data_IF_820041489227
#
_entry.id   IF_820041489227
#
_cell.length_a   1.000
_cell.length_b   1.000
_cell.length_c   1.000
_cell.angle_alpha   90.00
_cell.angle_beta   90.00
_cell.angle_gamma   90.00
#
_symmetry.space_group_name_H-M   'P 1'
#
loop_
_entity.id
_entity.type
_entity.pdbx_description
1 polymer ?
#
# COMPACT_ATOMS: atom_id res chain seq x y z
N UNK A 1 0.05 15.84 -16.33
CA UNK A 1 0.48 15.27 -17.80
C UNK A 1 0.59 13.59 -17.67
N UNK A 2 1.73 13.05 -17.47
CA UNK A 2 1.60 11.97 -16.76
C UNK A 2 1.03 10.90 -16.34
N UNK A 3 -0.32 11.15 -15.52
CA UNK A 3 -0.87 10.60 -14.85
C UNK A 3 -1.79 10.25 -15.94
N UNK A 4 -2.01 11.00 -16.75
CA UNK A 4 -3.51 10.76 -17.77
C UNK A 4 -3.00 9.74 -18.78
N UNK A 5 -1.39 9.98 -19.46
CA UNK A 5 -0.69 8.67 -19.94
C UNK A 5 -1.22 7.14 -19.68
N UNK A 6 -0.47 7.14 -17.95
CA UNK A 6 -0.29 6.00 -17.40
C UNK A 6 -2.24 5.50 -16.90
N UNK A 7 -3.30 6.33 -16.92
CA UNK A 7 -4.55 6.06 -16.96
C UNK A 7 -5.02 5.76 -18.26
N UNK A 8 -4.68 6.33 -19.18
CA UNK A 8 -5.18 5.80 -21.00
C UNK A 8 -4.17 4.17 -21.38
N UNK A 9 -3.43 4.38 -21.11
CA UNK A 9 -1.96 2.83 -21.23
C UNK A 9 -2.32 1.86 -20.07
N UNK A 10 -3.08 2.31 -19.21
CA UNK A 10 -3.19 1.14 -17.80
C UNK A 10 -5.10 0.82 -18.36
N UNK A 11 -5.50 1.80 -18.86
CA UNK A 11 -7.06 1.55 -19.49
C UNK A 11 -7.00 0.35 -20.84
N UNK A 12 -5.82 0.41 -21.07
CA UNK A 12 -5.87 -0.25 -22.38
C UNK A 12 -5.90 -2.01 -22.09
N UNK A 13 -4.99 -1.75 -21.05
CA UNK A 13 -4.52 -3.53 -20.43
C UNK A 13 -5.98 -4.02 -19.49
N UNK A 14 -7.20 -2.93 -19.56
CA UNK A 14 -8.22 -3.21 -18.94
C UNK A 14 -9.13 -4.43 -19.65
N UNK A 15 -9.02 -4.36 -21.17
CA UNK A 15 -9.82 -4.67 -22.06
C UNK A 15 -9.17 -6.54 -22.31
N UNK A 16 -8.24 -6.73 -21.96
CA UNK A 16 -8.01 -8.25 -22.13
C UNK A 16 -7.75 -8.59 -20.85
N UNK A 17 -9.01 -9.94 -21.15
CA UNK A 17 -8.27 -11.25 -19.37
C UNK A 17 -6.86 -11.45 -19.61
N UNK A 18 -5.69 -11.40 -20.23
CA UNK A 18 -4.50 -12.16 -20.71
C UNK A 18 -3.97 -12.44 -19.64
N UNK A 19 -4.37 -12.72 -18.51
CA UNK A 19 -3.67 -13.31 -17.23
C UNK A 19 -4.44 -14.47 -16.12
N UNK A 20 -5.49 -15.06 -16.58
CA UNK A 20 -6.39 -15.78 -16.05
C UNK A 20 -5.98 -16.41 -15.63
N UNK A 21 -4.57 -17.20 -16.21
CA UNK A 21 -3.50 -18.04 -15.53
C UNK A 21 -1.92 -17.64 -14.63
N UNK A 22 -2.29 -15.94 -14.40
CA UNK A 22 -1.27 -15.83 -13.48
C UNK A 22 -1.10 -16.48 -12.52
N UNK A 23 -1.67 -17.04 -11.66
CA UNK A 23 -0.97 -18.02 -10.47
C UNK A 23 -0.35 -19.27 -10.73
N UNK A 24 -0.51 -19.74 -11.90
CA UNK A 24 0.41 -20.64 -12.55
C UNK A 24 1.61 -20.70 -12.99
N UNK A 25 1.57 -19.51 -13.76
CA UNK A 25 3.14 -18.76 -14.01
C UNK A 25 3.71 -18.30 -13.76
N UNK A 26 3.73 -17.21 -12.41
CA UNK A 26 4.48 -17.06 -11.41
C UNK A 26 4.29 -17.67 -10.33
N UNK A 27 5.91 -17.89 -9.48
CA UNK A 27 6.14 -18.90 -8.20
C UNK A 27 6.81 -17.88 -7.50
N UNK A 28 6.37 -17.68 -6.20
CA UNK A 28 7.09 -16.53 -5.07
C UNK A 28 7.73 -17.51 -4.43
N UNK A 29 8.38 -16.88 -3.73
CA UNK A 29 9.27 -17.65 -2.86
C UNK A 29 9.69 -16.60 -1.52
N UNK A 30 9.52 -16.46 -0.21
CA UNK A 30 10.22 -15.73 0.49
C UNK A 30 10.93 -16.09 1.43
N UNK A 31 12.46 -15.98 1.82
CA UNK A 31 12.98 -16.73 2.69
C UNK A 31 12.96 -17.83 2.41
N UNK A 32 12.90 -18.46 1.85
CA UNK A 32 13.35 -20.06 1.27
C UNK A 32 11.76 -20.46 1.36
N UNK A 33 10.61 -19.94 1.84
CA UNK A 33 9.53 -21.03 1.99
C UNK A 33 8.61 -20.55 0.67
N UNK A 34 7.98 -21.06 -0.03
CA UNK A 34 6.86 -20.72 -1.12
C UNK A 34 5.66 -20.25 -0.71
N UNK A 35 5.07 -19.19 -1.36
CA UNK A 35 4.03 -18.10 -0.95
C UNK A 35 2.66 -18.98 -2.31
N UNK A 36 1.36 -19.03 -1.97
CA UNK A 36 0.41 -19.40 -2.49
C UNK A 36 0.04 -17.86 -2.65
N UNK A 37 0.03 -18.05 -4.81
CA UNK A 37 -0.18 -16.67 -5.27
C UNK A 37 -1.69 -17.01 -5.51
N UNK A 38 -2.78 -16.11 -4.78
CA UNK A 38 -4.31 -16.60 -5.36
C UNK A 38 -4.67 -16.60 -6.22
N UNK A 39 -5.63 -17.43 -6.79
CA UNK A 39 -6.12 -17.94 -7.94
C UNK A 39 -6.40 -16.80 -9.32
N UNK A 40 -7.38 -15.70 -8.43
CA UNK A 40 -7.78 -14.42 -8.77
C UNK A 40 -6.77 -13.15 -8.48
N UNK A 41 -5.72 -13.39 -8.80
CA UNK A 41 -4.47 -12.63 -8.55
C UNK A 41 -4.03 -12.07 -9.98
N UNK A 42 -4.22 -10.97 -10.33
CA UNK A 42 -3.48 -10.81 -12.01
C UNK A 42 -1.98 -10.01 -11.90
N UNK A 43 -1.39 -9.81 -10.45
CA UNK A 43 -0.04 -9.54 -9.93
C UNK A 43 0.05 -9.49 -8.56
N UNK A 44 1.87 -9.38 -9.01
CA UNK A 44 2.45 -9.94 -7.49
C UNK A 44 3.24 -8.12 -7.47
N UNK A 45 3.09 -7.26 -6.80
CA UNK A 45 3.73 -6.61 -5.99
C UNK A 45 4.87 -6.68 -4.29
N UNK A 46 5.74 -5.94 -5.31
CA UNK A 46 6.77 -5.91 -4.06
C UNK A 46 7.28 -4.47 -3.47
N UNK A 47 6.46 -4.34 -2.35
CA UNK A 47 7.42 -2.90 -1.84
C UNK A 47 8.39 -2.92 -0.79
N UNK A 48 8.85 -1.99 -0.87
CA UNK A 48 9.88 -1.38 -0.03
C UNK A 48 9.38 -0.29 0.87
N UNK A 49 8.68 0.59 0.59
CA UNK A 49 7.91 1.89 0.81
C UNK A 49 6.66 1.44 0.63
N UNK A 50 6.20 2.26 1.92
CA UNK A 50 4.40 2.50 2.13
C UNK A 50 3.66 3.37 1.53
N UNK A 51 3.93 3.83 0.11
CA UNK A 51 3.20 4.23 -0.80
C UNK A 51 3.12 3.62 -2.11
N UNK A 52 2.21 3.32 -2.64
CA UNK A 52 2.34 3.01 -4.36
C UNK A 52 1.08 3.64 -4.99
N UNK A 53 1.51 4.18 -6.25
CA UNK A 53 0.81 4.69 -7.50
C UNK A 53 -0.05 6.01 -7.01
N UNK A 54 0.55 6.99 -6.51
CA UNK A 54 0.29 8.25 -6.15
C UNK A 54 -0.14 8.45 -5.04
N UNK A 55 0.07 7.16 -3.79
CA UNK A 55 -0.03 7.51 -2.24
C UNK A 55 -1.10 6.44 -1.47
N UNK A 56 -1.37 5.39 -2.39
CA UNK A 56 -1.83 4.07 -1.93
C UNK A 56 -0.92 3.35 -1.28
N UNK A 57 -1.67 3.43 0.13
CA UNK A 57 -1.31 2.39 1.00
C UNK A 57 -1.56 0.82 0.65
N UNK A 58 -0.97 0.10 0.59
CA UNK A 58 -0.89 -1.35 -0.01
C UNK A 58 -0.59 -1.96 0.95
N UNK A 59 -0.08 -1.99 2.23
CA UNK A 59 -0.37 -2.51 3.44
C UNK A 59 -1.10 -2.33 4.61
N UNK A 60 -1.32 -1.04 4.88
CA UNK A 60 -2.92 -0.59 5.68
C UNK A 60 -2.15 -0.69 6.85
N UNK A 61 -1.40 -0.38 7.95
CA UNK A 61 -0.43 -0.90 8.95
C UNK A 61 -1.58 -0.25 10.02
N UNK A 62 -2.57 0.82 9.71
CA UNK A 62 -3.49 0.98 11.12
C UNK A 62 -4.90 0.08 10.73
N UNK A 63 -4.90 -1.09 10.00
CA UNK A 63 -5.74 -2.32 9.94
C UNK A 63 -5.32 -3.28 10.73
N UNK A 64 -6.06 -2.96 11.85
CA UNK A 64 -6.38 -4.32 12.91
C UNK A 64 -7.26 -5.62 11.87
N UNK A 65 -6.40 -6.43 11.49
CA UNK A 65 -6.39 -7.57 10.98
C UNK A 65 -5.90 -8.78 11.40
N UNK A 66 -6.26 -10.10 11.20
CA UNK A 66 -5.58 -11.31 11.90
C UNK A 66 -4.39 -11.63 11.27
N UNK A 67 -3.79 -11.13 10.28
CA UNK A 67 -2.89 -11.17 9.82
C UNK A 67 -1.69 -11.50 10.52
N UNK A 68 -0.72 -12.52 10.24
CA UNK A 68 -0.11 -12.40 11.66
C UNK A 68 1.08 -11.77 11.19
N UNK A 69 1.11 -10.88 10.39
CA UNK A 69 2.05 -9.54 9.68
C UNK A 69 2.62 -8.15 10.92
N UNK A 70 3.45 -8.07 10.33
CA UNK A 70 4.35 -7.16 11.25
C UNK A 70 4.17 -5.74 10.51
N UNK A 71 3.95 -4.43 11.11
CA UNK A 71 3.82 -3.57 10.36
C UNK A 71 4.80 -2.37 9.25
N UNK A 72 4.49 -2.63 8.12
CA UNK A 72 5.38 -2.08 7.57
C UNK A 72 6.21 -0.90 7.80
N UNK A 73 7.82 -0.88 7.53
CA UNK A 73 8.91 -0.38 7.43
C UNK A 73 9.84 -0.64 6.64
N UNK A 74 9.75 0.97 6.11
CA UNK A 74 11.29 1.08 4.93
C UNK A 74 12.51 1.01 5.63
N UNK A 75 12.85 0.91 6.97
CA UNK A 75 13.58 0.80 7.97
C UNK A 75 14.21 -0.66 8.43
N UNK A 76 13.57 -1.72 8.06
CA UNK A 76 13.62 -3.17 8.84
C UNK A 76 14.18 -3.67 7.64
N UNK A 77 14.78 -3.15 6.56
CA UNK A 77 14.95 -4.42 5.96
C UNK A 77 14.02 -5.61 5.23
N UNK A 78 12.77 -5.46 5.34
CA UNK A 78 11.75 -6.48 5.39
C UNK A 78 11.30 -5.74 3.51
N UNK A 79 10.85 -6.54 2.63
CA UNK A 79 10.06 -6.51 1.52
C UNK A 79 8.63 -7.02 2.15
N UNK A 80 7.55 -6.03 1.25
CA UNK A 80 6.22 -6.70 1.15
C UNK A 80 5.95 -7.01 0.40
N UNK A 81 5.02 -8.36 0.34
CA UNK A 81 4.50 -9.03 -0.94
C UNK A 81 2.85 -9.08 -1.24
N UNK A 82 2.31 -8.30 -2.35
CA UNK A 82 1.40 -7.77 -2.20
C UNK A 82 0.76 -8.80 -3.88
N UNK A 83 -0.99 -9.55 -3.60
CA UNK A 83 -0.90 -9.57 -4.79
C UNK A 83 -2.60 -8.24 -5.09
N UNK A 84 -2.05 -8.29 -6.53
CA UNK A 84 -3.73 -7.48 -7.08
C UNK A 84 -4.70 -8.20 -7.66
N UNK A 85 -5.79 -8.20 -7.45
CA UNK A 85 -6.99 -8.76 -8.48
C UNK A 85 -7.35 -7.83 -9.48
N UNK A 86 -6.08 -7.47 -10.37
CA UNK A 86 -6.63 -6.75 -11.61
C UNK A 86 -7.12 -5.30 -11.12
N UNK A 87 -7.53 -4.69 -12.74
CA UNK A 87 -7.30 -3.38 -12.96
C UNK A 87 -8.61 -2.46 -12.51
N UNK A 88 -9.68 -3.43 -12.26
CA UNK A 88 -10.52 -3.03 -11.31
C UNK A 88 -10.35 -2.52 -10.04
N UNK A 89 -9.30 -3.61 -9.73
CA UNK A 89 -9.05 -3.76 -8.11
C UNK A 89 -7.94 -2.06 -7.89
N UNK A 90 -7.23 -2.21 -8.49
CA UNK A 90 -6.45 -0.96 -8.75
C UNK A 90 -7.16 0.16 -8.24
N UNK A 91 -8.23 0.40 -9.12
CA UNK A 91 -8.84 1.90 -9.36
C UNK A 91 -9.57 1.55 -7.98
N UNK A 92 -10.65 0.56 -7.08
CA UNK A 92 -11.21 0.98 -6.24
C UNK A 92 -9.99 0.51 -4.82
N UNK A 93 -8.37 0.69 -4.92
CA UNK A 93 -7.83 1.04 -3.84
C UNK A 93 -7.36 2.33 -4.12
N UNK A 94 -7.13 2.93 -5.04
CA UNK A 94 -7.03 4.45 -5.51
C UNK A 94 -7.99 5.34 -4.72
N UNK A 95 -9.38 4.63 -4.40
CA UNK A 95 -10.66 5.73 -3.93
C UNK A 95 -10.85 5.00 -2.54
N UNK A 96 -10.26 4.06 -1.83
CA UNK A 96 -10.50 3.12 -0.51
C UNK A 96 -11.46 2.20 -0.53
N UNK A 97 -11.66 1.77 -1.80
CA UNK A 97 -12.96 0.89 -2.05
C UNK A 97 -12.42 -0.69 -1.93
N UNK A 98 -11.15 -1.02 -1.88
CA UNK A 98 -10.21 -2.67 -2.05
C UNK A 98 -9.27 -2.59 -1.42
N UNK A 99 -8.81 -3.47 -0.66
CA UNK A 99 -7.45 -4.08 -0.63
C UNK A 99 -6.51 -5.09 -0.89
N UNK A 100 -4.97 -4.47 -1.21
CA UNK A 100 -4.16 -5.78 -1.58
C UNK A 100 -4.22 -7.01 -0.86
N UNK A 101 -3.93 -8.28 -1.55
CA UNK A 101 -3.70 -9.25 -0.50
C UNK A 101 -2.68 -9.34 -0.18
N UNK A 102 -2.22 -9.26 1.45
CA UNK A 102 -1.08 -9.39 1.96
C UNK A 102 -0.59 -10.68 1.71
N UNK A 103 0.23 -11.04 0.92
CA UNK A 103 1.09 -12.52 0.79
C UNK A 103 1.87 -12.86 1.88
N UNK A 104 2.71 -12.05 2.06
CA UNK A 104 4.12 -12.35 2.76
C UNK A 104 5.11 -10.53 3.58
N UNK A 105 5.78 -11.04 3.94
CA UNK A 105 7.07 -10.21 4.51
C UNK A 105 8.09 -11.20 4.11
N UNK A 106 9.23 -10.52 3.75
CA UNK A 106 10.87 -10.92 3.61
C UNK A 106 12.06 -10.51 3.59
N UNK A 107 12.82 -10.91 3.54
CA UNK A 107 14.26 -10.51 3.22
C UNK A 107 14.78 -10.84 1.74
N UNK A 108 14.88 -11.68 1.45
CA UNK A 108 15.01 -12.57 0.55
C UNK A 108 13.54 -12.99 -0.66
N UNK A 109 13.51 -12.27 -1.61
CA UNK A 109 12.27 -12.12 -2.45
C UNK A 109 13.04 -13.00 -3.86
N UNK A 110 12.47 -14.58 -4.46
CA UNK A 110 12.63 -15.05 -5.46
C UNK A 110 11.23 -15.02 -6.28
N UNK A 111 11.42 -14.36 -7.20
CA UNK A 111 10.48 -14.45 -8.09
C UNK A 111 10.13 -15.27 -9.47
N UNK A 112 9.90 -16.42 -9.63
CA UNK A 112 10.35 -17.20 -11.12
C UNK A 112 9.04 -17.11 -12.25
N UNK A 113 9.07 -16.60 -13.45
CA UNK A 113 8.10 -16.50 -14.11
C UNK A 113 8.79 -17.41 -15.42
N UNK A 114 7.33 -18.48 -15.43
CA UNK A 114 7.35 -19.60 -16.56
C UNK A 114 6.51 -18.77 -17.94
N UNK A 115 6.08 -17.54 -17.82
CA UNK A 115 5.84 -17.14 -18.97
C UNK A 115 6.73 -15.49 -19.26
N UNK A 116 6.35 -15.12 -20.45
CA UNK A 116 6.55 -13.44 -20.69
C UNK A 116 5.96 -12.93 -20.12
N UNK A 117 6.19 -11.75 -19.13
CA UNK A 117 5.40 -10.36 -18.37
C UNK A 117 5.77 -9.38 -18.93
N UNK A 118 5.10 -8.48 -18.99
CA UNK A 118 5.37 -6.81 -18.29
C UNK A 118 5.30 -6.74 -17.12
N UNK A 119 6.33 -6.02 -16.77
CA UNK A 119 7.51 -5.76 -15.38
C UNK A 119 7.70 -4.29 -15.32
N UNK A 120 7.94 -3.61 -14.15
CA UNK A 120 8.21 -1.99 -13.73
C UNK A 120 8.68 -2.15 -12.39
N UNK A 121 9.68 -1.40 -12.24
CA UNK A 121 10.90 -0.82 -11.29
C UNK A 121 10.45 0.23 -11.00
N UNK A 122 10.14 1.10 -10.11
CA UNK A 122 10.46 2.88 -9.72
C UNK A 122 9.60 3.46 -11.19
N UNK A 123 8.75 3.24 -11.99
CA UNK A 123 8.27 3.87 -13.12
C UNK A 123 8.77 3.28 -14.09
N UNK A 124 9.62 2.55 -14.47
CA UNK A 124 10.77 1.79 -15.91
C UNK A 124 9.71 0.66 -15.74
N UNK A 125 8.91 0.85 -17.10
CA UNK A 125 8.32 -0.91 -17.20
C UNK A 125 9.51 -1.52 -18.74
N UNK A 126 9.42 -2.87 -18.70
CA UNK A 126 9.83 -3.64 -19.73
C UNK A 126 8.92 -4.89 -20.03
N UNK A 127 9.25 -5.58 -20.95
CA UNK A 127 8.80 -6.99 -21.17
C UNK A 127 9.92 -8.03 -20.43
N UNK A 128 9.42 -8.72 -19.67
CA UNK A 128 10.42 -9.76 -19.35
C UNK A 128 10.01 -11.17 -19.35
N UNK A 129 11.17 -11.91 -20.48
CA UNK A 129 10.90 -13.22 -20.56
C UNK A 129 11.50 -13.75 -20.01
N UNK A 130 10.41 -15.14 -19.56
CA UNK A 130 10.69 -16.26 -18.62
C UNK A 130 12.13 -16.49 -17.94
N UNK A 131 11.86 -15.71 -16.76
CA UNK A 131 13.41 -15.86 -16.13
C UNK A 131 13.38 -15.69 -14.20
N UNK A 132 14.18 -16.29 -13.64
CA UNK A 132 14.36 -16.19 -12.28
C UNK A 132 14.53 -14.15 -11.62
N UNK A 133 14.09 -14.00 -10.97
CA UNK A 133 14.33 -12.93 -10.48
C UNK A 133 14.31 -13.15 -8.72
N UNK A 134 15.60 -12.49 -8.43
CA UNK A 134 16.19 -12.55 -6.87
C UNK A 134 16.39 -10.92 -5.80
N UNK A 135 15.26 -10.59 -5.50
CA UNK A 135 15.11 -9.52 -4.73
C UNK A 135 15.50 -9.28 -3.60
N UNK A 136 16.20 -8.82 -3.10
CA UNK A 136 17.27 -8.14 -1.90
C UNK A 136 17.40 -7.03 -1.74
N UNK A 137 17.64 -6.49 -0.27
CA UNK A 137 18.17 -5.34 0.57
C UNK A 137 19.29 -5.37 -0.38
N UNK A 138 19.74 -4.05 -0.80
CA UNK A 138 21.16 -3.67 -1.25
C UNK A 138 22.04 -2.60 -0.22
N UNK A 139 21.08 -2.03 0.47
CA UNK A 139 21.61 -0.71 1.06
C UNK A 139 20.75 0.48 1.45
N UNK A 140 20.89 1.25 2.09
CA UNK A 140 19.92 1.74 2.98
C UNK A 140 20.85 3.44 3.13
N UNK A 141 19.94 4.76 2.55
CA UNK A 141 20.13 5.93 2.15
C UNK A 141 19.70 7.04 3.35
N UNK A 142 20.10 7.91 3.75
CA UNK A 142 19.61 8.76 4.66
C UNK A 142 18.56 9.44 3.58
N UNK A 143 17.28 9.86 3.98
CA UNK A 143 16.39 10.40 3.37
C UNK A 143 15.77 11.57 4.19
N UNK A 144 15.78 13.15 3.60
CA UNK A 144 14.64 13.72 4.54
C UNK A 144 13.43 13.75 5.01
N UNK A 145 12.85 13.66 5.87
CA UNK A 145 11.85 13.57 5.91
C UNK A 145 11.28 14.47 6.71
N UNK A 146 9.89 15.25 6.33
CA UNK A 146 9.21 16.40 6.94
C UNK A 146 9.16 15.78 8.32
N UNK A 147 9.67 16.89 9.18
CA UNK A 147 9.61 16.57 11.19
C UNK A 147 8.29 16.83 11.58
N UNK A 148 7.18 16.84 10.55
CA UNK A 148 5.93 16.40 11.41
C UNK A 148 4.84 15.68 10.59
N UNK A 149 4.71 14.18 10.46
CA UNK A 149 4.07 13.19 10.66
C UNK A 149 3.24 12.82 11.73
N UNK A 150 2.77 13.59 12.29
CA UNK A 150 1.58 12.77 12.97
C UNK A 150 0.51 13.61 11.96
N UNK A 151 -0.46 13.34 11.13
CA UNK A 151 -1.60 13.90 10.44
C UNK A 151 -2.27 15.05 11.28
N UNK A 152 -1.38 16.07 11.35
CA UNK A 152 -2.45 16.98 12.27
C UNK A 152 -3.74 16.77 12.22
N UNK A 153 -4.46 16.66 10.67
CA UNK A 153 -5.90 15.77 10.96
C UNK A 153 -5.96 14.26 11.50
N UNK A 154 -4.99 13.51 11.79
CA UNK A 154 -5.53 12.25 12.33
C UNK A 154 -5.99 12.50 14.11
N UNK A 155 -5.15 13.27 14.29
CA UNK A 155 -4.94 13.37 16.05
C UNK A 155 -6.12 14.88 16.00
N UNK A 156 -6.30 15.55 15.16
CA UNK A 156 -7.61 16.92 14.99
C UNK A 156 -9.51 15.98 14.93
N UNK A 157 -9.21 14.74 14.71
CA UNK A 157 -9.94 13.88 14.21
C UNK A 157 -10.62 13.16 15.50
N UNK A 158 -9.65 12.90 16.17
CA UNK A 158 -9.51 12.24 17.26
C UNK A 158 -10.04 13.09 18.23
N UNK A 159 -9.37 14.22 18.58
CA UNK A 159 -9.74 15.10 19.34
C UNK A 159 -10.95 15.70 19.28
N UNK A 160 -11.64 15.94 17.71
CA UNK A 160 -13.01 16.78 17.39
C UNK A 160 -13.92 15.44 18.15
N UNK A 161 -13.95 14.09 17.68
CA UNK A 161 -14.52 13.03 18.41
C UNK A 161 -14.75 13.35 19.63
N UNK A 162 -13.46 13.00 20.50
CA UNK A 162 -13.61 13.28 21.72
C UNK A 162 -14.50 14.26 22.22
N UNK A 163 -14.20 15.73 22.15
CA UNK A 163 -14.90 16.76 21.97
C UNK A 163 -16.46 16.47 21.56
N UNK A 164 -16.84 16.08 20.62
CA UNK A 164 -18.44 16.15 20.65
C UNK A 164 -18.67 14.83 21.57
N UNK A 165 -18.37 13.46 21.53
CA UNK A 165 -18.77 12.93 22.61
C UNK A 165 -18.80 13.09 24.30
N UNK A 166 -17.90 14.48 24.54
CA UNK A 166 -17.94 14.82 25.74
C UNK A 166 -19.12 16.03 25.89
N UNK A 167 -19.77 16.45 24.64
CA UNK A 167 -20.85 17.75 24.58
C UNK A 167 -22.13 16.70 25.04
N UNK A 168 -22.08 15.51 24.11
CA UNK A 168 -23.34 14.95 23.83
C UNK A 168 -23.39 14.01 25.48
N UNK A 169 -22.41 13.63 26.03
CA UNK A 169 -21.84 13.45 27.50
C UNK A 169 -22.53 14.26 28.57
N UNK A 170 -22.57 15.45 28.31
CA UNK A 170 -22.52 16.87 29.01
C UNK A 170 -22.01 16.90 30.28
N UNK A 171 -20.33 16.49 29.93
CA UNK A 171 -19.59 16.41 30.26
C UNK A 171 -18.83 18.19 30.25
N UNK A 172 -18.92 18.96 29.06
CA UNK A 172 -18.69 20.01 28.69
C UNK A 172 -19.73 20.62 27.84
N UNK A 173 -19.65 21.83 27.69
CA UNK A 173 -21.44 22.48 27.08
C UNK A 173 -20.60 23.35 25.83
N UNK A 174 -21.43 23.66 24.96
CA UNK A 174 -21.39 24.02 23.75
C UNK A 174 -19.91 25.15 23.49
N UNK A 175 -20.86 25.90 24.71
CA UNK A 175 -19.15 27.39 24.65
C UNK A 175 -17.83 26.57 24.86
N UNK A 176 -18.02 25.50 25.88
CA UNK A 176 -16.59 24.70 26.17
C UNK A 176 -15.94 24.29 25.48
N UNK A 177 -16.79 23.58 24.14
CA UNK A 177 -16.20 22.53 23.13
C UNK A 177 -15.69 24.04 21.88
N UNK A 178 -16.20 25.10 22.24
CA UNK A 178 -15.87 26.17 20.98
C UNK A 178 -14.63 26.84 21.33
N UNK A 179 -14.09 27.09 22.73
CA UNK A 179 -12.86 27.43 23.42
C UNK A 179 -11.74 26.48 23.00
N UNK A 180 -12.11 25.27 23.16
CA UNK A 180 -11.36 24.12 23.19
C UNK A 180 -10.73 24.12 21.74
N UNK A 181 -11.47 23.69 20.72
CA UNK A 181 -11.11 23.78 19.59
C UNK A 181 -10.62 24.97 18.74
N UNK A 182 -10.92 26.27 19.02
CA UNK A 182 -10.23 27.26 18.76
C UNK A 182 -9.14 27.48 19.32
N UNK A 183 -8.37 26.97 20.73
CA UNK A 183 -6.73 26.86 21.43
C UNK A 183 -6.27 25.44 20.62
N UNK A 184 -6.67 24.49 19.82
CA UNK A 184 -5.93 23.86 19.19
C UNK A 184 -5.95 23.76 18.09
N UNK A 185 -6.58 24.67 16.82
CA UNK A 185 -6.55 25.22 16.01
C UNK A 185 -5.41 26.27 16.18
N UNK A 186 -5.40 27.03 17.35
CA UNK A 186 -4.14 27.71 16.95
C UNK A 186 -2.83 27.36 17.46
N UNK A 187 -2.73 25.98 18.17
CA UNK A 187 -1.79 25.04 18.32
C UNK A 187 -1.25 24.18 17.75
N UNK A 188 -1.65 23.75 16.62
CA UNK A 188 -1.91 23.24 15.71
C UNK A 188 -1.33 23.44 14.02
N UNK A 189 -1.09 25.05 14.02
CA UNK A 189 -0.20 25.69 13.20
C UNK A 189 1.48 26.32 13.26
#
# INVERSE_FOLDING_TARGET
MNKVLYAREGAKNIMDRTFADFHWQVRVVVDGVEIDVPEDAEGVLLANIGSYMGGVDLWQNEDENYDNFDPQSMHDKILEVVSISGTWHLGKLQVGLSRAGRLAQGQSIKIQLCAPFPVQIDGEPWFQQPCTLIISHHGQAFMLKRAAEEPLGHAAAIITDVLENAETSHVINASQKRALLQEMALRLT
#
